data_IF_090423951125
#
_entry.id   IF_090423951125
#
_cell.length_a   1.000
_cell.length_b   1.000
_cell.length_c   1.000
_cell.angle_alpha   90.00
_cell.angle_beta   90.00
_cell.angle_gamma   90.00
#
_symmetry.space_group_name_H-M   'P 1'
#
loop_
_entity.id
_entity.type
_entity.pdbx_description
1 polymer ?
#
# COMPACT_ATOMS: atom_id res chain seq x y z
N UNK A 1 5.66 11.86 1.52
CA UNK A 1 5.54 10.95 2.17
C UNK A 1 4.85 9.68 2.53
N UNK A 2 4.54 8.71 2.52
CA UNK A 2 3.55 7.73 2.79
C UNK A 2 2.34 7.68 3.85
N UNK A 3 3.36 7.77 4.69
CA UNK A 3 2.63 8.46 6.57
C UNK A 3 2.20 9.45 6.64
N UNK A 4 2.89 11.11 6.45
CA UNK A 4 1.87 11.87 6.36
C UNK A 4 0.47 11.70 5.16
N UNK A 5 0.65 11.03 4.23
CA UNK A 5 -0.46 10.79 3.00
C UNK A 5 -1.34 10.10 3.76
N UNK A 6 -1.56 9.78 5.39
CA UNK A 6 -2.81 8.44 5.70
C UNK A 6 -2.01 6.93 5.68
N UNK A 7 -0.68 6.76 4.79
CA UNK A 7 -1.12 5.54 4.79
C UNK A 7 -0.22 4.80 5.84
N UNK A 8 -0.45 3.50 6.29
CA UNK A 8 0.17 2.97 7.36
C UNK A 8 0.85 2.01 6.99
N UNK A 9 1.90 1.81 8.09
CA UNK A 9 3.16 0.84 7.78
C UNK A 9 2.51 -0.24 8.71
N UNK A 10 2.94 -1.46 7.66
CA UNK A 10 3.00 -2.64 8.30
C UNK A 10 4.23 -3.34 8.26
N UNK A 11 4.90 -4.38 9.19
CA UNK A 11 6.00 -4.93 9.02
C UNK A 11 5.69 -6.21 8.29
N UNK A 12 6.59 -6.30 7.45
CA UNK A 12 6.70 -8.05 6.91
C UNK A 12 7.65 -8.86 8.38
N UNK A 13 7.38 -9.00 9.34
CA UNK A 13 8.36 -9.06 10.86
C UNK A 13 7.74 -10.40 11.16
N UNK A 14 6.79 -11.22 10.53
CA UNK A 14 6.32 -12.81 10.69
C UNK A 14 6.57 -13.53 9.77
N UNK A 15 6.76 -14.84 9.60
CA UNK A 15 7.11 -15.99 8.36
C UNK A 15 6.13 -15.49 7.37
N UNK A 16 4.98 -15.88 8.05
CA UNK A 16 3.50 -15.52 6.89
C UNK A 16 3.53 -14.52 6.70
N UNK A 17 3.85 -13.28 6.98
CA UNK A 17 3.71 -11.92 6.19
C UNK A 17 5.40 -11.68 5.48
N UNK A 18 6.13 -12.69 5.82
CA UNK A 18 7.38 -12.48 4.88
C UNK A 18 7.58 -13.13 3.38
N UNK A 19 6.31 -14.32 3.79
CA UNK A 19 6.27 -14.90 2.68
C UNK A 19 4.90 -14.93 1.51
N UNK A 20 4.16 -13.78 2.13
CA UNK A 20 3.23 -12.97 1.58
C UNK A 20 3.66 -11.71 0.84
N UNK A 21 4.49 -11.30 1.25
CA UNK A 21 5.61 -9.92 0.96
C UNK A 21 6.46 -10.45 -0.43
N UNK A 22 6.90 -11.45 -0.55
CA UNK A 22 8.13 -12.03 -1.73
C UNK A 22 7.00 -11.91 -3.19
N UNK A 23 5.66 -11.83 -2.68
CA UNK A 23 4.50 -12.55 -4.19
C UNK A 23 4.01 -10.83 -4.23
N UNK A 24 4.62 -10.06 -4.05
CA UNK A 24 4.55 -8.32 -4.05
C UNK A 24 5.61 -7.82 -5.09
N UNK A 25 4.53 -7.03 -5.86
CA UNK A 25 5.25 -6.17 -6.72
C UNK A 25 5.77 -4.97 -6.12
N UNK A 26 7.47 -5.43 -5.88
CA UNK A 26 8.41 -4.39 -5.44
C UNK A 26 8.07 -2.88 -5.94
N UNK A 27 8.32 -1.58 -5.02
CA UNK A 27 8.11 -0.69 -5.06
C UNK A 27 6.77 -0.16 -6.19
N UNK A 28 5.57 -1.07 -6.43
CA UNK A 28 4.39 -0.47 -6.93
C UNK A 28 3.16 -0.69 -6.43
N UNK A 29 2.50 0.44 -6.60
CA UNK A 29 0.55 0.54 -5.71
C UNK A 29 0.22 -0.41 -6.20
N UNK A 30 -0.77 -1.56 -5.45
CA UNK A 30 -1.77 -2.32 -5.63
C UNK A 30 -2.81 -2.00 -5.42
N UNK A 31 -3.98 -1.42 -6.48
CA UNK A 31 -5.36 -1.67 -5.70
C UNK A 31 -6.19 -2.90 -5.53
N UNK A 32 -6.36 -2.66 -4.22
CA UNK A 32 -7.55 -3.68 -4.01
C UNK A 32 -8.86 -3.55 -3.17
N UNK A 33 -9.55 -4.60 -3.30
CA UNK A 33 -10.92 -4.28 -3.23
C UNK A 33 -11.60 -5.10 -1.87
N UNK A 34 -11.51 -4.56 -0.23
CA UNK A 34 -12.24 -5.44 0.42
C UNK A 34 -13.08 -5.09 0.98
N UNK A 35 -14.51 -5.91 0.79
CA UNK A 35 -15.74 -5.42 2.02
C UNK A 35 -16.21 -4.11 1.20
N UNK A 36 -16.05 -3.60 0.46
CA UNK A 36 -16.43 -2.85 -1.24
C UNK A 36 -16.03 -1.87 -0.75
N UNK A 37 -14.86 -1.54 0.02
CA UNK A 37 -13.61 -0.45 0.36
C UNK A 37 -12.63 -0.50 -0.75
N UNK A 38 -11.60 0.34 -1.06
CA UNK A 38 -10.55 0.29 -1.75
C UNK A 38 -9.42 0.41 -1.19
N UNK A 39 -8.55 -0.26 -0.94
CA UNK A 39 -7.21 -0.32 -0.22
C UNK A 39 -5.98 -0.31 -1.27
N UNK A 40 -5.15 0.69 -1.17
CA UNK A 40 -3.96 1.05 -1.88
C UNK A 40 -2.98 0.25 -1.17
N UNK A 41 -1.69 -0.76 -1.62
CA UNK A 41 -1.39 -1.31 -0.98
C UNK A 41 0.41 -1.07 -1.66
N UNK A 42 1.74 -0.76 -0.98
CA UNK A 42 2.49 -0.45 -1.78
C UNK A 42 3.86 -0.97 -0.46
N UNK A 43 4.69 -2.49 -1.26
CA UNK A 43 5.60 -2.95 -0.52
C UNK A 43 6.69 -1.83 -0.83
N UNK A 44 7.91 -1.82 0.07
CA UNK A 44 9.24 -1.09 -0.07
C UNK A 44 10.24 -2.77 0.75
N UNK A 45 10.69 -3.42 -0.28
CA UNK A 45 11.44 -3.95 0.00
C UNK A 45 13.07 -3.62 0.42
N UNK A 46 13.34 -2.35 0.18
CA UNK A 46 14.49 -1.63 0.04
C UNK A 46 14.70 -1.22 1.58
N UNK A 47 13.97 -0.20 1.89
CA UNK A 47 13.68 0.60 3.54
C UNK A 47 13.82 0.05 4.74
N UNK A 48 12.75 -0.90 4.50
CA UNK A 48 11.88 -1.67 5.69
C UNK A 48 11.75 -3.35 5.51
N UNK A 49 11.63 -3.37 4.67
CA UNK A 49 10.61 -4.69 4.60
C UNK A 49 9.28 -4.52 4.99
N UNK A 50 8.73 -3.95 4.57
CA UNK A 50 7.39 -3.31 4.95
C UNK A 50 6.42 -3.05 3.67
N UNK A 51 4.86 -3.23 3.51
CA UNK A 51 3.70 -2.61 3.37
C UNK A 51 3.27 -0.89 3.61
N UNK A 52 3.14 -0.28 2.88
CA UNK A 52 2.10 0.47 2.85
C UNK A 52 0.92 0.84 3.03
N UNK A 53 0.02 0.65 3.48
CA UNK A 53 -1.48 0.21 3.27
C UNK A 53 -2.46 1.48 3.84
N UNK A 54 -3.43 2.00 2.56
CA UNK A 54 -4.21 3.14 2.66
C UNK A 54 -5.58 3.46 2.08
N UNK A 55 -6.07 3.77 2.18
CA UNK A 55 -7.63 4.04 1.59
C UNK A 55 -7.68 4.76 0.39
N UNK A 56 -8.26 4.91 -0.71
CA UNK A 56 -8.22 6.37 -1.44
C UNK A 56 -7.99 7.17 -1.41
N UNK A 57 -8.79 8.11 -0.02
CA UNK A 57 -8.12 9.17 0.66
C UNK A 57 -6.72 9.57 0.57
N UNK A 58 -5.97 8.61 1.48
CA UNK A 58 -4.67 8.24 1.66
C UNK A 58 -3.48 8.36 0.39
N UNK A 59 -4.47 7.58 -0.64
CA UNK A 59 -3.26 7.52 -2.19
C UNK A 59 -4.00 8.77 -3.06
N UNK A 60 -5.19 8.91 -2.73
CA UNK A 60 -5.40 11.32 -3.37
C UNK A 60 -4.43 12.06 -2.57
N UNK A 61 -3.96 11.96 -1.35
CA UNK A 61 -3.15 12.71 -0.86
C UNK A 61 -1.54 12.47 -1.52
N UNK A 62 -1.74 11.25 -1.17
CA UNK A 62 -0.09 10.55 -1.91
C UNK A 62 0.18 11.58 -3.34
N UNK A 63 -0.72 11.26 -4.53
CA UNK A 63 -0.83 11.71 -5.54
C UNK A 63 -0.74 13.39 -5.61
N UNK A 64 -1.13 14.12 -4.76
CA UNK A 64 -1.31 15.22 -4.56
C UNK A 64 -0.05 15.84 -4.07
N UNK A 65 0.53 14.93 -3.16
CA UNK A 65 1.89 15.75 -2.61
C UNK A 65 2.99 14.83 -3.68
N UNK A 66 2.69 13.95 -4.62
CA UNK A 66 4.11 13.84 -5.68
C UNK A 66 3.56 14.60 -7.24
N UNK A 67 2.46 14.96 -7.46
CA UNK A 67 2.28 16.42 -8.52
C UNK A 67 2.90 17.50 -8.18
N UNK A 68 2.34 17.76 -6.78
CA UNK A 68 3.23 19.17 -6.18
C UNK A 68 4.95 18.91 -6.13
N UNK A 69 4.98 18.02 -6.27
CA UNK A 69 6.78 17.69 -6.41
C UNK A 69 6.78 17.89 -8.15
N UNK A 70 6.53 16.65 -8.89
CA UNK A 70 6.53 16.42 -10.32
C UNK A 70 5.26 16.54 -10.92
N UNK A 71 4.97 17.31 -12.03
CA UNK A 71 4.22 17.24 -12.96
C UNK A 71 4.21 16.13 -14.18
N UNK A 72 5.16 15.52 -14.14
CA UNK A 72 5.51 14.62 -14.98
C UNK A 72 5.07 13.08 -14.37
N UNK A 73 4.69 12.95 -13.25
CA UNK A 73 5.20 11.28 -12.67
C UNK A 73 2.89 10.92 -13.26
N UNK A 74 1.98 11.62 -12.83
CA UNK A 74 0.83 10.99 -13.01
C UNK A 74 0.84 10.01 -14.18
N UNK A 75 0.95 9.99 -15.25
CA UNK A 75 0.83 8.96 -16.47
C UNK A 75 1.44 7.28 -15.79
N UNK A 76 2.81 7.76 -15.46
CA UNK A 76 3.58 6.53 -14.31
C UNK A 76 3.17 6.02 -13.26
N UNK A 77 2.60 6.96 -12.32
CA UNK A 77 2.08 6.00 -11.48
C UNK A 77 0.56 5.61 -11.72
N UNK A 78 -0.22 5.59 -12.69
CA UNK A 78 -1.66 4.91 -12.66
C UNK A 78 -1.46 4.28 -13.75
N UNK A 79 0.08 3.96 -14.37
CA UNK A 79 0.30 3.06 -15.23
C UNK A 79 1.02 1.68 -13.88
N UNK A 80 1.86 2.24 -12.45
CA UNK A 80 2.30 1.57 -12.49
C UNK A 80 1.18 0.78 -10.96
N UNK A 81 -0.32 1.20 -10.90
CA UNK A 81 -1.50 0.74 -10.26
C UNK A 81 -0.89 -0.96 -11.56
N UNK A 82 -1.37 -1.92 -10.38
CA UNK A 82 -1.47 -3.38 -10.32
C UNK A 82 -2.50 -3.66 -9.37
N UNK A 83 -3.92 -4.38 -10.53
CA UNK A 83 -5.06 -4.75 -9.75
C UNK A 83 -4.34 -6.16 -9.09
N UNK A 84 -4.51 -5.98 -8.06
CA UNK A 84 -5.01 -7.29 -7.20
C UNK A 84 -6.01 -8.00 -7.05
N UNK A 85 -6.58 -9.17 -7.03
CA UNK A 85 -7.43 -9.76 -7.37
C UNK A 85 -7.69 -10.80 -6.00
N UNK A 86 -6.92 -11.40 -5.58
CA UNK A 86 -6.71 -12.39 -4.76
C UNK A 86 -5.50 -12.06 -3.39
N UNK A 87 -5.37 -11.09 -3.29
CA UNK A 87 -4.51 -10.62 -2.09
C UNK A 87 -5.35 -11.30 -1.10
N UNK A 88 -3.81 -12.33 -0.27
CA UNK A 88 -4.67 -12.10 1.38
C UNK A 88 -4.53 -11.37 2.46
N UNK A 89 -5.52 -10.73 2.88
CA UNK A 89 -5.16 -10.27 4.05
C UNK A 89 -5.31 -11.00 5.49
N UNK A 90 -5.35 -12.20 5.36
CA UNK A 90 -4.78 -12.78 6.50
C UNK A 90 -3.76 -12.33 7.43
N UNK A 91 -2.17 -12.74 6.52
CA UNK A 91 -1.27 -12.21 7.18
C UNK A 91 -0.81 -11.28 8.00
N UNK A 92 -1.59 -10.20 7.15
CA UNK A 92 -1.11 -8.72 7.22
C UNK A 92 -2.55 -7.97 8.57
N UNK A 93 -3.23 -8.77 8.83
CA UNK A 93 -4.74 -9.31 9.76
C UNK A 93 -3.71 -8.47 10.92
N UNK A 94 -4.42 -7.53 11.68
CA UNK A 94 -4.27 -7.26 13.28
C UNK A 94 -3.08 -6.68 13.62
N UNK A 95 -2.19 -5.90 12.61
CA UNK A 95 -1.43 -4.57 13.30
C UNK A 95 -1.92 -3.68 13.62
N UNK A 96 -1.71 -3.40 15.12
CA UNK A 96 -1.91 -2.66 15.81
C UNK A 96 -1.95 -1.26 15.16
N UNK A 97 -3.14 -0.28 14.83
CA UNK A 97 -3.76 0.46 14.75
C UNK A 97 -5.46 1.07 15.24
N UNK A 98 -5.22 1.58 16.16
CA UNK A 98 -6.49 2.21 16.88
C UNK A 98 -7.62 2.24 15.99
N UNK A 99 -8.59 1.49 16.06
CA UNK A 99 -9.40 2.07 14.75
C UNK A 99 -9.86 2.06 13.39
N UNK A 100 -8.23 0.72 12.95
CA UNK A 100 -8.21 0.56 11.42
C UNK A 100 -8.62 -0.60 11.24
N UNK A 101 -9.38 -0.93 10.79
CA UNK A 101 -9.77 -1.97 10.23
C UNK A 101 -9.92 -1.91 8.48
N UNK A 102 -9.16 -2.76 7.64
CA UNK A 102 -9.52 -3.10 6.10
C UNK A 102 -10.83 -4.01 6.14
#
# INVERSE_FOLDING_TARGET
>A
MMVAAGFKFVPANTPQRQAAFRNLPPHKFSREIKNGQVFYVYPDPTVCVCIYVGNSAAYGTYRNNVFQKNLADEQQMTADENAMNDWDWGPWGGYPYPGWYY
#
